data_IF_791315330129
#
_entry.id   IF_791315330129
#
_cell.length_a   1.000
_cell.length_b   1.000
_cell.length_c   1.000
_cell.angle_alpha   90.00
_cell.angle_beta   90.00
_cell.angle_gamma   90.00
#
_symmetry.space_group_name_H-M   'P 1'
#
loop_
_entity.id
_entity.type
_entity.pdbx_description
1 polymer ?
#
# COMPACT_ATOMS: atom_id res chain seq x y z
N UNK A 1 26.34 14.81 51.56
CA UNK A 1 25.36 15.58 52.71
C UNK A 1 25.35 17.04 52.11
N UNK A 2 26.79 17.57 51.96
CA UNK A 2 26.48 19.17 51.93
C UNK A 2 25.59 19.58 50.93
N UNK A 3 25.53 19.00 49.54
CA UNK A 3 24.28 19.53 48.28
C UNK A 3 23.08 19.94 48.51
N UNK A 4 22.53 19.23 49.64
CA UNK A 4 21.17 19.10 49.74
C UNK A 4 20.85 20.05 51.17
N UNK A 5 21.81 20.45 51.75
CA UNK A 5 21.61 21.62 52.83
C UNK A 5 21.55 23.12 51.97
N UNK A 6 22.50 23.12 50.95
CA UNK A 6 22.45 24.54 49.95
C UNK A 6 21.21 24.42 49.52
N UNK A 7 20.54 23.81 48.97
CA UNK A 7 19.50 23.68 48.07
C UNK A 7 18.17 23.99 49.18
N UNK A 8 18.49 23.85 50.43
CA UNK A 8 17.22 23.71 51.15
C UNK A 8 17.56 25.66 51.67
N UNK A 9 18.57 26.09 52.04
CA UNK A 9 18.84 27.51 51.92
C UNK A 9 18.38 28.66 50.97
N UNK A 10 18.62 27.92 49.93
CA UNK A 10 17.68 28.20 48.59
C UNK A 10 16.33 28.41 48.72
N UNK A 11 15.95 27.56 48.63
CA UNK A 11 14.22 27.01 48.75
C UNK A 11 13.52 27.84 50.04
N UNK A 12 14.64 28.21 51.30
CA UNK A 12 13.66 29.26 52.13
C UNK A 12 13.82 30.55 52.04
N UNK A 13 14.83 30.96 50.52
CA UNK A 13 14.58 32.42 50.61
C UNK A 13 13.68 32.84 49.71
N UNK A 14 13.51 31.81 48.76
CA UNK A 14 12.56 32.24 47.56
C UNK A 14 11.05 31.99 48.07
N UNK A 15 10.76 30.83 49.09
CA UNK A 15 9.55 30.33 49.59
C UNK A 15 8.78 31.45 50.06
N UNK A 16 8.96 32.24 50.61
CA UNK A 16 9.01 33.65 51.76
C UNK A 16 8.19 34.78 50.28
N UNK A 17 8.60 34.62 49.55
CA UNK A 17 7.48 35.22 48.58
C UNK A 17 6.50 34.85 47.55
N UNK A 18 6.23 33.95 47.76
CA UNK A 18 5.28 32.91 47.21
C UNK A 18 3.95 33.08 48.03
N UNK A 19 2.61 33.12 47.37
CA UNK A 19 1.57 33.03 48.24
C UNK A 19 1.61 31.77 48.88
N UNK A 20 0.92 31.06 49.07
CA UNK A 20 0.29 29.50 50.09
C UNK A 20 -0.05 29.30 48.61
N UNK A 21 -0.90 30.26 48.15
CA UNK A 21 -2.25 29.81 46.78
C UNK A 21 -1.22 29.47 45.46
N UNK A 22 -0.13 30.23 45.21
CA UNK A 22 0.52 30.35 44.11
C UNK A 22 1.62 28.61 44.04
N UNK A 23 2.10 28.36 45.41
CA UNK A 23 2.49 26.95 45.49
C UNK A 23 1.48 25.85 44.51
N UNK A 24 0.35 25.87 45.06
CA UNK A 24 -0.96 25.12 44.32
C UNK A 24 -0.98 25.37 42.91
N UNK A 25 -1.43 26.25 42.53
CA UNK A 25 -1.10 27.15 41.27
C UNK A 25 0.09 26.09 40.28
N UNK A 26 1.05 26.61 40.64
CA UNK A 26 2.32 25.41 40.15
C UNK A 26 2.10 24.15 40.33
N UNK A 27 1.66 24.05 41.42
CA UNK A 27 2.01 22.34 41.09
C UNK A 27 1.05 21.74 40.39
N UNK A 28 -0.10 22.41 40.31
CA UNK A 28 -1.63 22.16 39.39
C UNK A 28 -1.16 22.18 38.25
N UNK A 29 -0.15 23.47 37.49
CA UNK A 29 0.35 23.72 36.15
C UNK A 29 1.51 22.65 35.59
N UNK A 30 2.53 21.97 36.91
CA UNK A 30 3.24 21.26 36.16
C UNK A 30 2.17 19.86 36.15
N UNK A 31 1.35 19.66 36.32
CA UNK A 31 0.18 17.89 36.29
C UNK A 31 -0.25 18.10 34.99
N UNK A 32 -0.81 19.27 35.17
CA UNK A 32 -1.58 19.59 33.67
C UNK A 32 -0.79 19.64 32.68
N UNK A 33 0.50 19.72 32.50
CA UNK A 33 1.61 20.04 31.59
C UNK A 33 2.17 18.50 31.08
N UNK A 34 1.44 17.26 31.73
CA UNK A 34 2.10 16.12 31.83
C UNK A 34 0.90 15.24 31.12
N UNK A 35 -0.57 15.58 31.44
CA UNK A 35 -1.71 14.91 30.90
C UNK A 35 -1.55 15.07 29.43
N UNK A 36 -0.74 16.04 28.36
CA UNK A 36 -1.58 16.17 26.75
C UNK A 36 -0.06 14.34 26.84
N UNK A 37 1.00 14.49 27.07
CA UNK A 37 1.93 12.95 27.55
C UNK A 37 1.27 11.82 27.37
N UNK A 38 0.20 11.65 28.49
CA UNK A 38 -0.83 10.72 28.93
C UNK A 38 -1.67 10.29 27.97
N UNK A 39 -2.29 11.51 27.52
CA UNK A 39 -3.21 11.23 26.08
C UNK A 39 -2.44 10.89 24.97
N UNK A 40 -1.58 11.28 24.37
CA UNK A 40 -0.70 10.80 23.77
C UNK A 40 -0.15 9.63 23.17
N UNK A 41 0.43 9.11 24.81
CA UNK A 41 1.18 7.72 24.98
C UNK A 41 -0.40 6.45 25.21
N UNK A 42 -1.54 6.98 25.25
CA UNK A 42 -2.78 5.98 24.87
C UNK A 42 -3.00 6.18 23.52
N UNK A 43 -2.68 7.63 22.88
CA UNK A 43 -3.50 7.32 21.42
C UNK A 43 -2.41 7.12 20.49
N UNK A 44 -1.16 6.92 20.60
CA UNK A 44 -0.27 6.29 20.17
C UNK A 44 0.00 4.79 19.58
N UNK A 45 -1.05 4.07 20.83
CA UNK A 45 -1.08 2.62 20.81
C UNK A 45 -2.37 2.33 19.97
N UNK A 46 -3.51 3.43 19.94
CA UNK A 46 -4.23 3.30 18.66
C UNK A 46 -3.47 3.12 17.12
N UNK A 47 -2.67 3.77 17.00
CA UNK A 47 -1.84 4.20 15.59
C UNK A 47 -1.54 2.42 15.01
N UNK A 48 -0.68 1.84 16.05
CA UNK A 48 0.21 1.24 15.96
C UNK A 48 -0.83 -0.39 15.76
N UNK A 49 -1.92 -0.38 16.12
CA UNK A 49 -2.83 -1.43 16.32
C UNK A 49 -3.31 -1.25 14.94
N UNK A 50 -3.92 0.28 14.37
CA UNK A 50 -4.79 0.31 13.02
C UNK A 50 -3.77 0.07 12.22
N UNK A 51 -2.05 0.45 12.09
CA UNK A 51 -1.00 0.14 10.91
C UNK A 51 -0.88 -1.38 10.95
N UNK A 52 -0.62 -2.08 12.12
CA UNK A 52 -0.33 -3.53 12.22
C UNK A 52 -1.76 -4.27 11.73
N UNK A 53 -3.21 -4.17 12.04
CA UNK A 53 -3.90 -4.59 10.85
C UNK A 53 -3.94 -4.03 9.70
N UNK A 54 -3.74 -2.71 9.85
CA UNK A 54 -3.87 -2.34 7.81
C UNK A 54 -2.80 -3.45 7.08
N UNK A 55 -1.38 -3.68 7.86
CA UNK A 55 -0.63 -4.66 6.88
C UNK A 55 -0.89 -5.86 7.25
N UNK A 56 -1.47 -7.03 8.37
CA UNK A 56 -2.20 -7.93 8.23
C UNK A 56 -3.63 -8.10 7.34
N UNK A 57 -4.27 -7.15 6.98
CA UNK A 57 -5.81 -6.83 6.21
C UNK A 57 -4.92 -6.59 4.47
N UNK A 58 -3.63 -5.62 4.52
CA UNK A 58 -3.31 -5.59 2.82
C UNK A 58 -2.70 -7.24 2.15
N UNK A 59 -3.57 -7.80 2.50
CA UNK A 59 -3.83 -9.17 1.37
C UNK A 59 -3.25 -8.94 0.13
N UNK A 60 -2.03 -9.20 -0.25
CA UNK A 60 -1.46 -8.50 -1.63
C UNK A 60 -2.68 -8.93 -2.40
N UNK A 61 -3.50 -8.29 -3.06
CA UNK A 61 -4.34 -8.14 -4.25
C UNK A 61 -4.07 -8.40 -5.33
N UNK A 62 -3.72 -9.34 -6.09
CA UNK A 62 -3.52 -9.67 -7.62
C UNK A 62 -4.79 -8.93 -8.32
N UNK A 63 -4.64 -8.26 -9.40
CA UNK A 63 -5.31 -7.85 -10.23
C UNK A 63 -4.83 -7.54 -12.01
N UNK A 64 -5.32 -8.68 -12.25
CA UNK A 64 -5.22 -8.99 -14.00
C UNK A 64 -5.87 -7.39 -14.15
N UNK A 65 -5.27 -6.53 -15.26
CA UNK A 65 -5.74 -5.53 -16.01
C UNK A 65 -5.81 -5.90 -17.59
N UNK A 66 -6.98 -6.05 -18.33
CA UNK A 66 -6.65 -6.26 -19.93
C UNK A 66 -6.77 -5.09 -20.53
N UNK A 67 -6.59 -4.98 -21.59
CA UNK A 67 -6.57 -3.47 -22.07
C UNK A 67 -6.31 -3.65 -23.41
N UNK A 68 -6.75 -2.83 -24.43
CA UNK A 68 -6.58 -2.80 -26.04
C UNK A 68 -6.92 -1.47 -26.35
N UNK A 69 -5.66 -0.76 -26.86
CA UNK A 69 -5.27 0.45 -27.68
C UNK A 69 -5.02 1.68 -26.23
N UNK A 70 -4.72 0.94 -24.90
CA UNK A 70 -4.58 1.85 -23.76
C UNK A 70 -5.99 2.01 -23.01
N UNK A 71 -7.32 0.95 -23.88
CA UNK A 71 -8.35 1.53 -22.94
C UNK A 71 -8.67 0.15 -22.10
N UNK A 72 -8.93 0.52 -20.74
CA UNK A 72 -9.41 -0.95 -20.09
C UNK A 72 -10.56 -1.91 -20.75
N UNK A 73 -10.86 -3.05 -20.50
CA UNK A 73 -11.75 -4.21 -21.55
C UNK A 73 -12.07 -5.00 -20.20
N UNK A 74 -11.20 -5.24 -19.43
CA UNK A 74 -11.53 -5.96 -18.22
C UNK A 74 -10.50 -6.29 -16.54
N UNK A 75 -10.96 -6.47 -15.52
CA UNK A 75 -10.63 -5.95 -15.07
C UNK A 75 -10.69 -7.63 -13.76
N UNK A 76 -9.91 -8.18 -13.37
CA UNK A 76 -10.09 -9.61 -12.39
C UNK A 76 -9.34 -9.63 -11.53
N UNK A 77 -10.00 -9.51 -10.55
CA UNK A 77 -9.02 -9.96 -9.16
C UNK A 77 -8.85 -11.52 -9.18
N UNK A 78 -7.22 -11.98 -9.54
CA UNK A 78 -6.47 -13.00 -9.22
C UNK A 78 -7.13 -13.75 -7.93
N UNK A 79 -6.49 -13.07 -6.16
CA UNK A 79 -6.30 -13.08 -5.34
C UNK A 79 -7.82 -13.95 -5.11
N UNK A 80 -9.34 -13.38 -5.46
CA UNK A 80 -10.32 -13.49 -5.12
C UNK A 80 -10.61 -14.97 -5.92
N UNK A 81 -10.12 -15.49 -7.24
CA UNK A 81 -11.25 -15.94 -8.37
C UNK A 81 -11.03 -17.51 -7.69
N UNK A 82 -12.11 -18.01 -7.78
CA UNK A 82 -12.34 -19.24 -7.50
C UNK A 82 -12.53 -20.03 -8.62
N UNK A 83 -13.02 -20.19 -9.23
CA UNK A 83 -12.99 -20.71 -10.71
C UNK A 83 -12.10 -20.22 -11.72
N UNK A 84 -11.73 -21.32 -12.81
CA UNK A 84 -10.96 -20.65 -14.24
C UNK A 84 -11.83 -19.94 -15.09
N UNK A 85 -11.43 -18.48 -15.26
CA UNK A 85 -12.47 -18.09 -16.21
C UNK A 85 -11.50 -17.38 -17.59
N UNK A 86 -12.39 -17.92 -18.57
CA UNK A 86 -12.09 -17.55 -19.76
C UNK A 86 -12.78 -16.11 -20.50
N UNK A 87 -11.86 -15.16 -21.10
CA UNK A 87 -12.11 -14.02 -22.08
C UNK A 87 -11.75 -13.82 -23.24
N UNK A 88 -12.57 -13.65 -24.39
CA UNK A 88 -12.34 -13.67 -25.43
C UNK A 88 -12.51 -12.47 -26.30
N UNK A 89 -11.48 -11.55 -26.60
CA UNK A 89 -11.84 -10.32 -27.28
C UNK A 89 -11.49 -11.14 -28.82
N UNK A 90 -12.38 -10.24 -29.26
CA UNK A 90 -12.50 -10.40 -30.77
C UNK A 90 -12.79 -8.93 -31.41
N UNK A 91 -11.65 -8.06 -32.33
CA UNK A 91 -11.82 -7.63 -32.99
C UNK A 91 -12.66 -7.13 -34.24
N UNK A 92 -13.22 -6.61 -35.00
CA UNK A 92 -13.93 -6.00 -36.47
C UNK A 92 -13.59 -6.82 -37.52
N UNK A 93 -12.18 -6.31 -37.08
CA UNK A 93 -11.21 -7.46 -38.87
C UNK A 93 -10.95 -9.14 -38.13
N UNK A 94 -11.97 -9.85 -37.50
CA UNK A 94 -11.88 -11.10 -36.86
C UNK A 94 -9.96 -11.29 -36.41
N UNK A 95 -9.78 -10.60 -35.97
CA UNK A 95 -8.97 -10.76 -34.69
C UNK A 95 -9.22 -10.90 -33.66
N UNK A 96 -8.46 -12.13 -32.97
CA UNK A 96 -9.02 -12.29 -31.35
C UNK A 96 -7.84 -13.01 -30.78
N UNK A 97 -8.08 -12.56 -29.29
CA UNK A 97 -7.14 -13.29 -28.02
C UNK A 97 -8.43 -13.79 -27.06
N UNK A 98 -7.75 -15.36 -26.93
CA UNK A 98 -8.52 -16.17 -25.47
C UNK A 98 -7.71 -15.73 -24.72
N UNK A 99 -8.17 -14.92 -24.08
CA UNK A 99 -7.42 -14.81 -22.28
C UNK A 99 -7.85 -15.42 -21.56
N UNK A 100 -7.33 -16.32 -20.31
CA UNK A 100 -7.30 -17.58 -19.48
C UNK A 100 -7.17 -17.17 -18.34
N UNK A 101 -8.13 -16.19 -17.00
CA UNK A 101 -7.84 -16.31 -15.92
C UNK A 101 -7.94 -17.82 -14.67
N UNK A 102 -6.53 -17.65 -13.80
CA UNK A 102 -6.55 -19.08 -12.89
C UNK A 102 -6.53 -18.09 -11.70
N UNK A 103 -6.31 -18.77 -10.62
CA UNK A 103 -6.17 -18.57 -9.07
C UNK A 103 -4.84 -17.93 -8.89
N UNK A 104 -4.58 -16.84 -8.99
CA UNK A 104 -3.34 -15.85 -8.88
C UNK A 104 -2.53 -15.83 -9.66
N UNK A 105 -3.29 -16.48 -11.67
CA UNK A 105 -2.32 -16.08 -12.35
C UNK A 105 -3.10 -16.12 -13.85
N UNK A 106 -2.72 -15.18 -15.35
CA UNK A 106 -3.19 -15.58 -16.45
C UNK A 106 -2.51 -15.52 -17.47
N UNK A 107 -3.09 -16.07 -18.74
CA UNK A 107 -2.04 -16.00 -19.76
C UNK A 107 -3.04 -15.79 -20.83
N UNK A 108 -2.75 -15.62 -22.25
CA UNK A 108 -2.80 -15.69 -22.97
C UNK A 108 -3.46 -16.92 -23.93
N UNK A 109 -3.94 -17.91 -24.10
CA UNK A 109 -4.11 -19.20 -24.29
C UNK A 109 -4.08 -19.57 -25.59
N UNK A 110 -5.12 -18.43 -26.56
CA UNK A 110 -4.82 -18.30 -28.16
C UNK A 110 -5.25 -17.23 -28.34
N UNK A 111 -4.53 -17.10 -29.87
CA UNK A 111 -4.64 -16.01 -30.13
C UNK A 111 -4.66 -16.35 -31.98
N UNK A 112 -4.73 -15.01 -32.99
CA UNK A 112 -4.85 -15.64 -34.39
C UNK A 112 -3.65 -14.47 -34.69
N UNK A 113 -2.86 -13.79 -33.70
CA UNK A 113 -1.52 -13.25 -34.03
C UNK A 113 -0.38 -13.80 -34.77
N UNK A 114 -0.13 -13.33 -35.93
CA UNK A 114 1.20 -13.94 -36.78
C UNK A 114 2.67 -14.46 -35.88
N UNK A 115 2.77 -13.23 -34.92
CA UNK A 115 4.16 -13.77 -34.37
C UNK A 115 3.85 -15.35 -32.77
N UNK A 116 2.57 -15.20 -33.18
CA UNK A 116 2.21 -15.92 -31.57
C UNK A 116 3.26 -16.04 -30.07
N UNK A 117 3.69 -14.44 -29.95
CA UNK A 117 4.36 -14.00 -29.52
C UNK A 117 4.10 -14.07 -27.31
N UNK A 118 2.61 -13.37 -27.66
CA UNK A 118 1.34 -13.64 -26.53
C UNK A 118 1.50 -14.96 -26.12
N UNK A 119 1.45 -15.89 -27.09
CA UNK A 119 0.45 -17.26 -26.52
C UNK A 119 1.66 -18.13 -25.73
N UNK A 120 3.10 -17.89 -26.40
CA UNK A 120 4.24 -18.51 -26.16
C UNK A 120 4.87 -17.93 -24.81
N UNK A 121 4.64 -16.62 -24.56
CA UNK A 121 4.71 -16.15 -23.15
C UNK A 121 4.36 -16.76 -22.28
N UNK A 122 3.28 -17.79 -22.35
CA UNK A 122 2.66 -18.22 -21.37
C UNK A 122 1.97 -17.95 -20.31
N UNK A 123 2.18 -18.76 -18.66
CA UNK A 123 1.21 -17.70 -17.72
C UNK A 123 2.00 -16.84 -16.65
N UNK A 124 1.32 -15.45 -16.37
CA UNK A 124 2.56 -14.38 -15.62
C UNK A 124 1.65 -14.68 -13.97
N UNK A 125 2.46 -14.41 -13.21
CA UNK A 125 1.21 -14.14 -11.77
C UNK A 125 2.03 -13.42 -10.83
N UNK A 126 3.13 -12.48 -11.28
CA UNK A 126 3.53 -11.46 -10.17
C UNK A 126 3.24 -10.14 -10.42
N UNK A 127 3.17 -8.84 -9.49
CA UNK A 127 2.66 -7.91 -9.75
C UNK A 127 4.09 -7.51 -10.84
N UNK A 128 3.83 -6.63 -11.29
CA UNK A 128 4.14 -6.02 -12.61
C UNK A 128 4.83 -6.15 -13.61
N UNK A 129 4.39 -7.82 -13.76
CA UNK A 129 4.46 -8.79 -15.07
C UNK A 129 3.64 -8.51 -16.29
N UNK A 130 3.44 -8.48 -17.33
CA UNK A 130 3.23 -8.12 -18.51
C UNK A 130 2.94 -9.56 -19.70
N UNK A 131 1.99 -9.36 -20.45
CA UNK A 131 1.51 -10.13 -21.58
C UNK A 131 1.46 -8.88 -22.94
N UNK A 132 1.87 -9.15 -23.78
CA UNK A 132 1.76 -8.07 -25.06
C UNK A 132 1.37 -8.74 -26.01
N UNK A 133 0.44 -8.74 -26.84
CA UNK A 133 0.27 -8.74 -28.31
C UNK A 133 0.31 -7.28 -29.15
N UNK A 134 1.17 -7.52 -29.58
CA UNK A 134 1.58 -6.18 -30.30
C UNK A 134 0.41 -5.91 -31.83
N UNK A 135 0.22 -6.99 -32.27
CA UNK A 135 -0.58 -7.00 -33.80
C UNK A 135 -2.06 -6.57 -33.49
N UNK A 136 -2.24 -6.87 -32.36
CA UNK A 136 -4.02 -6.94 -32.00
C UNK A 136 -3.89 -5.54 -31.03
N UNK A 137 -2.67 -5.13 -30.33
CA UNK A 137 -2.36 -4.29 -29.36
C UNK A 137 -3.24 -4.18 -27.73
N UNK A 138 -3.20 -5.70 -27.70
CA UNK A 138 -3.82 -6.12 -26.52
C UNK A 138 -2.35 -6.43 -25.22
N UNK A 139 -2.78 -5.40 -24.45
CA UNK A 139 -1.86 -5.37 -22.86
C UNK A 139 -2.59 -6.17 -22.01
N UNK A 140 -1.96 -7.22 -20.96
CA UNK A 140 -2.04 -7.97 -19.61
C UNK A 140 -1.33 -7.43 -18.99
N UNK A 141 -1.65 -6.80 -17.64
CA UNK A 141 -1.04 -6.09 -16.81
C UNK A 141 -1.63 -7.05 -15.28
N UNK A 142 -0.50 -7.72 -14.47
CA UNK A 142 -0.75 -8.01 -13.14
C UNK A 142 -0.18 -7.08 -12.21
N UNK A 143 -1.89 -5.94 -11.20
CA UNK A 143 -1.56 -4.95 -10.84
C UNK A 143 -1.35 -5.34 -9.18
N UNK A 144 -1.20 -4.75 -7.62
CA UNK A 144 -0.88 -4.88 -6.92
C UNK A 144 -1.55 -3.96 -6.34
N UNK A 145 -2.33 -4.46 -4.80
CA UNK A 145 -3.20 -3.10 -4.42
C UNK A 145 -2.13 -2.15 -3.72
N UNK A 146 -1.49 -3.40 -3.12
CA UNK A 146 -0.01 -2.12 -2.19
C UNK A 146 0.59 -1.57 -3.70
N UNK A 147 0.71 -0.44 -3.23
CA UNK A 147 1.13 0.81 -4.52
C UNK A 147 2.64 1.05 -4.90
N UNK A 148 3.39 -0.49 -4.63
CA UNK A 148 4.54 0.02 -5.55
C UNK A 148 5.07 -1.25 -6.55
N UNK A 149 4.40 -0.58 -7.77
CA UNK A 149 4.83 -1.42 -8.72
C UNK A 149 6.02 -0.70 -9.21
N UNK A 150 7.12 -1.11 -8.60
CA UNK A 150 8.71 -1.80 -8.92
C UNK A 150 8.46 -0.94 -10.44
N UNK A 151 8.81 -0.52 -11.26
CA UNK A 151 8.47 -0.30 -13.26
C UNK A 151 9.54 -1.09 -13.22
N UNK A 152 9.67 -2.18 -13.49
CA UNK A 152 11.34 -3.28 -13.46
C UNK A 152 10.59 -3.19 -15.23
N UNK A 153 10.91 -2.39 -16.01
CA UNK A 153 10.71 -2.53 -17.38
C UNK A 153 12.12 -1.38 -17.89
N UNK A 154 12.65 -1.45 -18.46
CA UNK A 154 13.93 -0.86 -19.55
C UNK A 154 13.29 -0.08 -20.33
N UNK A 155 12.15 0.60 -20.18
CA UNK A 155 11.79 1.56 -20.96
C UNK A 155 12.63 2.18 -21.71
N UNK A 156 13.78 1.78 -22.41
CA UNK A 156 14.18 2.74 -23.22
C UNK A 156 13.13 3.39 -24.44
N UNK A 157 12.74 4.41 -24.54
CA UNK A 157 12.35 4.92 -25.35
C UNK A 157 12.89 6.30 -24.57
N UNK A 158 14.18 6.70 -24.98
CA UNK A 158 14.62 7.94 -25.53
C UNK A 158 14.08 8.52 -27.38
N UNK A 159 13.15 9.16 -27.63
CA UNK A 159 13.96 10.06 -28.13
C UNK A 159 14.04 11.32 -27.85
#
# INVERSE_FOLDING_TARGET
MHRLRAFKQLLKRYGSMLRPFDFIIIVSLLILSFAPLAVFSYQQRQQTIQAAQSAKKARHTLTAVVSHDGHVLKKVNLTTLAKTQHYTYRDQSGHYNQITFKAKRVAITKANCADQVCVRRGWIHKPGQTIVCLPHKILIEIKSSTGQVKAGGNGLVTE
#
